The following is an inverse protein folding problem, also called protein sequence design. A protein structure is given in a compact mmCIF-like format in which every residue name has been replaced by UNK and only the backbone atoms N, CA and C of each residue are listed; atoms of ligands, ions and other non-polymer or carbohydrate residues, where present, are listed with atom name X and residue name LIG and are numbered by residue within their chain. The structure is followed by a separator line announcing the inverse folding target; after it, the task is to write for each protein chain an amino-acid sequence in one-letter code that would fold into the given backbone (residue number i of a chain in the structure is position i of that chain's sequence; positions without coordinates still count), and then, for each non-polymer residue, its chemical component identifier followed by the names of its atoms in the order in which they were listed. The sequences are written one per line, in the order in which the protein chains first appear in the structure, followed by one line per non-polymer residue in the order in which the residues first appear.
data_IF_516142626895
#
_entry.id   IF_516142626895
#
_cell.length_a   1.000
_cell.length_b   1.000
_cell.length_c   1.000
_cell.angle_alpha   90.00
_cell.angle_beta   90.00
_cell.angle_gamma   90.00
#
_symmetry.space_group_name_H-M   'P 1'
#
loop_
_entity.id
_entity.type
_entity.pdbx_description
1 polymer ?
#
# COMPACT_ATOMS: atom_id res chain seq x y z
N UNK A 1 -26.79 0.32 7.72
CA UNK A 1 -26.45 0.46 9.36
C UNK A 1 -25.26 2.00 9.38
N UNK A 2 -24.10 2.13 9.02
CA UNK A 2 -23.58 3.02 9.36
C UNK A 2 -23.58 4.30 8.96
N UNK A 3 -24.63 4.80 8.19
CA UNK A 3 -25.36 5.94 8.33
C UNK A 3 -26.39 5.79 9.46
N UNK A 4 -27.11 5.23 10.57
CA UNK A 4 -28.00 5.27 11.02
C UNK A 4 -27.10 5.22 12.98
N UNK A 5 -25.61 4.55 12.40
CA UNK A 5 -24.67 4.32 13.66
C UNK A 5 -24.02 6.11 14.33
N UNK A 6 -23.75 6.63 12.76
CA UNK A 6 -23.21 8.02 13.33
C UNK A 6 -21.85 8.02 13.60
N UNK A 7 -21.49 9.02 14.51
CA UNK A 7 -20.02 9.12 15.11
C UNK A 7 -19.48 7.40 15.81
N UNK A 8 -18.13 7.16 15.39
CA UNK A 8 -17.58 6.11 16.32
C UNK A 8 -17.84 5.63 17.30
N UNK A 9 -17.72 6.87 18.10
CA UNK A 9 -17.65 6.63 19.28
C UNK A 9 -18.97 6.23 20.03
N UNK A 10 -20.11 6.20 19.09
CA UNK A 10 -21.50 5.70 18.98
C UNK A 10 -21.48 3.98 19.65
N UNK A 11 -20.90 3.59 18.99
CA UNK A 11 -20.36 1.83 18.98
C UNK A 11 -20.14 1.19 20.30
N UNK A 12 -19.45 2.02 21.31
CA UNK A 12 -19.10 1.92 22.45
C UNK A 12 -20.50 2.05 23.55
N UNK A 13 -21.49 2.77 23.06
CA UNK A 13 -22.73 3.36 23.93
C UNK A 13 -23.91 1.79 23.45
N UNK A 14 -23.82 1.46 21.92
CA UNK A 14 -25.02 0.96 21.76
C UNK A 14 -24.46 -0.70 21.52
N UNK A 15 -23.35 -1.00 21.25
CA UNK A 15 -22.59 -2.39 20.95
C UNK A 15 -21.23 -2.94 22.31
N UNK A 16 -20.41 -2.50 22.02
CA UNK A 16 -19.37 -2.66 22.35
C UNK A 16 -19.29 -2.85 24.24
N UNK A 17 -19.70 -2.09 24.77
CA UNK A 17 -20.06 -1.63 25.83
C UNK A 17 -18.74 -1.36 26.65
N UNK A 18 -17.38 -1.13 25.81
CA UNK A 18 -16.14 -0.60 26.16
C UNK A 18 -15.17 -2.16 26.68
N UNK A 19 -15.96 -3.39 25.90
CA UNK A 19 -15.60 -4.64 26.43
C UNK A 19 -14.55 -4.76 25.53
N UNK A 20 -14.00 -4.15 24.29
CA UNK A 20 -12.89 -4.14 23.53
C UNK A 20 -11.92 -3.09 23.81
N UNK A 21 -10.95 -3.37 24.51
CA UNK A 21 -9.49 -2.46 24.93
C UNK A 21 -9.08 -1.82 23.30
N UNK A 22 -9.03 -2.79 22.71
CA UNK A 22 -8.50 -2.16 21.08
C UNK A 22 -9.48 -1.09 20.52
N UNK A 23 -10.82 -0.86 21.10
CA UNK A 23 -11.57 -0.20 20.13
C UNK A 23 -11.84 1.37 21.36
N UNK A 24 -11.56 0.90 22.47
CA UNK A 24 -11.48 2.18 23.16
C UNK A 24 -10.03 2.98 23.01
N UNK A 25 -9.62 2.29 22.63
CA UNK A 25 -7.74 3.34 22.67
C UNK A 25 -8.12 4.04 21.18
N UNK A 26 -8.51 3.26 20.07
CA UNK A 26 -8.60 3.99 18.92
C UNK A 26 -9.75 5.29 19.05
N UNK A 27 -10.93 5.04 19.87
CA UNK A 27 -12.10 6.12 19.89
C UNK A 27 -11.25 7.21 20.70
N UNK A 28 -10.39 7.19 21.74
CA UNK A 28 -9.66 8.07 22.64
C UNK A 28 -8.12 8.91 22.23
N UNK A 29 -7.92 8.14 21.23
CA UNK A 29 -6.64 8.32 20.06
C UNK A 29 -6.99 8.46 18.72
N UNK A 30 -8.02 9.89 18.38
CA UNK A 30 -8.59 9.85 17.55
C UNK A 30 -7.89 10.82 16.33
N UNK A 31 -6.74 11.54 16.99
CA UNK A 31 -5.53 12.26 16.03
C UNK A 31 -4.22 10.88 16.18
N UNK A 32 -3.15 11.34 15.98
CA UNK A 32 -1.87 11.24 15.88
C UNK A 32 -1.14 11.52 17.29
N UNK A 33 -1.08 11.30 18.27
CA UNK A 33 -0.77 11.60 19.33
C UNK A 33 0.64 10.75 19.81
N UNK A 34 0.67 10.67 21.51
CA UNK A 34 2.25 9.96 21.60
C UNK A 34 1.27 8.76 21.74
N UNK A 35 0.36 7.89 21.86
CA UNK A 35 -0.30 6.56 21.87
C UNK A 35 0.52 5.89 20.32
N UNK A 36 0.24 7.04 19.04
CA UNK A 36 0.29 6.69 17.71
C UNK A 36 2.01 6.48 17.60
N UNK A 37 2.63 7.07 18.07
CA UNK A 37 3.47 8.09 17.48
C UNK A 37 4.95 6.61 18.58
N UNK A 38 4.21 6.32 19.47
CA UNK A 38 5.06 5.46 20.35
C UNK A 38 5.26 3.69 19.94
N UNK A 39 3.99 4.02 18.58
CA UNK A 39 3.64 1.96 18.19
C UNK A 39 4.09 2.13 16.91
N UNK A 40 4.59 3.35 16.41
CA UNK A 40 5.26 3.36 15.38
C UNK A 40 6.62 2.70 14.75
N UNK A 41 6.82 1.43 13.95
CA UNK A 41 8.18 1.37 13.85
C UNK A 41 9.03 2.11 13.62
N UNK A 42 8.77 3.37 12.49
CA UNK A 42 9.64 4.28 12.38
C UNK A 42 10.23 4.86 12.94
N UNK A 43 9.98 4.88 14.64
CA UNK A 43 10.28 5.85 15.60
C UNK A 43 11.08 5.13 16.29
N UNK A 44 10.98 3.66 16.56
CA UNK A 44 12.38 3.31 17.03
C UNK A 44 13.26 1.91 16.07
N UNK A 45 13.03 1.73 14.89
CA UNK A 45 14.26 1.07 13.75
C UNK A 45 14.30 2.20 13.01
N UNK A 46 15.97 2.18 13.30
CA UNK A 46 16.46 3.08 12.41
C UNK A 46 17.01 3.00 11.15
N UNK A 47 17.41 1.70 11.34
CA UNK A 47 18.49 1.18 9.99
C UNK A 47 18.49 -0.32 9.99
N UNK A 48 18.58 -0.68 8.88
CA UNK A 48 18.96 -2.55 8.76
C UNK A 48 20.25 -3.14 9.04
N UNK A 49 19.90 -3.69 10.50
CA UNK A 49 20.99 -4.31 10.82
C UNK A 49 21.04 -5.97 10.39
N UNK A 50 20.32 -6.38 9.45
CA UNK A 50 19.85 -8.01 9.31
C UNK A 50 19.88 -6.97 7.74
N UNK A 51 19.82 -7.85 6.57
CA UNK A 51 18.88 -8.13 5.00
C UNK A 51 17.75 -7.69 5.14
N UNK A 52 16.94 -6.83 4.69
CA UNK A 52 15.94 -6.26 4.84
C UNK A 52 15.07 -6.48 3.37
N UNK A 53 14.23 -7.46 3.06
CA UNK A 53 13.38 -7.32 1.80
C UNK A 53 11.79 -6.80 2.21
N UNK A 54 11.70 -5.67 1.76
CA UNK A 54 10.54 -4.95 1.98
C UNK A 54 9.90 -5.66 0.90
N UNK A 55 8.57 -6.14 0.93
CA UNK A 55 7.48 -6.66 0.16
C UNK A 55 6.51 -5.69 0.31
N UNK A 56 5.46 -5.26 -0.73
CA UNK A 56 4.68 -4.61 -0.70
C UNK A 56 4.03 -4.32 -2.36
N UNK A 57 2.67 -4.88 -2.66
CA UNK A 57 1.47 -4.36 -3.84
C UNK A 57 1.53 -2.66 -3.71
N UNK A 58 1.24 -2.24 -5.05
CA UNK A 58 0.56 -0.76 -5.53
C UNK A 58 -0.68 -0.75 -5.23
N UNK A 59 -1.42 -2.04 -4.79
CA UNK A 59 -2.94 -1.92 -4.55
C UNK A 59 -3.39 -2.68 -3.71
N UNK A 60 -2.28 -2.60 -2.77
CA UNK A 60 -2.41 -3.33 -1.19
C UNK A 60 -3.34 -2.66 -0.33
N UNK A 61 -4.73 -2.80 -0.49
CA UNK A 61 -5.76 -2.15 0.30
C UNK A 61 -5.65 -2.33 1.52
N UNK A 62 -4.72 -2.73 2.25
CA UNK A 62 -4.90 -3.15 4.21
C UNK A 62 -3.66 -1.87 4.64
N UNK A 63 -2.37 -2.63 3.82
CA UNK A 63 -1.31 -1.62 4.50
C UNK A 63 0.16 -1.28 3.42
N UNK A 64 -0.54 -0.41 2.57
CA UNK A 64 -0.36 0.13 1.25
C UNK A 64 0.98 0.91 1.49
N UNK A 65 1.14 1.80 2.95
CA UNK A 65 2.40 2.61 3.59
C UNK A 65 3.71 1.35 4.02
N UNK A 66 3.26 0.79 4.81
CA UNK A 66 4.16 -0.11 5.54
C UNK A 66 5.60 -0.34 5.65
N UNK A 67 5.56 -1.30 3.66
CA UNK A 67 6.89 -1.53 3.43
C UNK A 67 7.74 -0.58 2.66
N UNK A 68 6.58 0.59 2.16
CA UNK A 68 7.80 1.53 1.57
C UNK A 68 7.96 2.76 2.68
N UNK A 69 7.17 3.30 3.56
CA UNK A 69 7.68 3.95 4.35
C UNK A 69 9.07 3.57 4.93
N UNK A 70 9.10 2.49 5.47
CA UNK A 70 9.95 1.67 6.16
C UNK A 70 11.37 1.48 5.41
N UNK A 71 11.35 1.03 4.09
CA UNK A 71 12.31 1.56 3.40
C UNK A 71 13.07 2.68 3.14
N UNK A 72 12.07 3.54 2.75
CA UNK A 72 12.44 5.03 2.56
C UNK A 72 12.95 5.51 4.07
N UNK A 73 12.83 4.98 5.10
CA UNK A 73 13.10 5.48 6.21
C UNK A 73 15.04 4.62 6.94
N UNK A 74 14.75 3.72 6.37
CA UNK A 74 15.82 2.94 6.67
C UNK A 74 16.92 3.14 5.85
N UNK A 75 16.63 3.50 4.55
CA UNK A 75 17.49 3.91 3.11
C UNK A 75 18.47 4.75 3.40
N UNK A 76 18.10 6.10 4.34
CA UNK A 76 18.57 7.14 4.77
C UNK A 76 20.09 6.70 5.51
N UNK A 77 19.97 5.58 6.19
CA UNK A 77 21.32 5.15 7.16
C UNK A 77 21.75 3.87 6.63
N UNK A 78 21.18 3.08 5.52
CA UNK A 78 21.92 2.03 5.08
C UNK A 78 23.28 2.26 4.52
N UNK A 79 24.31 2.30 5.33
CA UNK A 79 26.04 2.23 5.31
C UNK A 79 26.58 0.58 4.78
N UNK A 80 25.97 -0.61 4.83
CA UNK A 80 26.01 -2.11 4.20
C UNK A 80 25.23 -2.51 3.27
N UNK A 81 24.42 -1.84 2.30
CA UNK A 81 23.60 -2.35 1.47
C UNK A 81 23.04 -3.31 1.62
N UNK A 82 22.01 -3.49 2.70
CA UNK A 82 21.03 -4.16 3.33
C UNK A 82 19.72 -3.93 3.25
N UNK A 83 19.40 -3.10 2.49
CA UNK A 83 17.87 -2.71 2.29
C UNK A 83 17.23 -2.60 0.92
N UNK A 84 16.68 -3.69 0.89
CA UNK A 84 16.00 -4.13 -0.38
C UNK A 84 14.41 -3.84 -0.73
N UNK A 85 14.11 -3.31 -1.71
CA UNK A 85 11.80 -3.16 -2.17
C UNK A 85 12.33 -4.35 -2.96
N UNK A 86 11.13 -4.73 -3.24
CA UNK A 86 9.89 -5.39 -4.07
C UNK A 86 8.45 -5.00 -3.91
N UNK A 87 8.24 -4.14 -5.12
CA UNK A 87 6.87 -4.39 -5.29
C UNK A 87 6.37 -4.41 -6.58
N UNK A 88 4.76 -5.29 -6.46
CA UNK A 88 4.18 -5.84 -7.62
C UNK A 88 2.92 -5.13 -7.36
N UNK A 89 2.39 -5.13 -8.39
CA UNK A 89 0.68 -4.87 -8.88
C UNK A 89 -0.54 -5.65 -7.95
N UNK A 90 -0.04 -5.47 -6.46
CA UNK A 90 -0.86 -6.66 -5.79
C UNK A 90 -1.74 -6.04 -4.90
N UNK A 91 -2.76 -6.69 -4.69
CA UNK A 91 -3.84 -6.90 -3.50
C UNK A 91 -3.12 -6.95 -2.35
N UNK A 92 -3.43 -6.78 -0.88
CA UNK A 92 -2.93 -7.29 0.18
C UNK A 92 -2.95 -8.96 0.32
N UNK A 93 -1.26 -9.81 0.77
CA UNK A 93 -1.02 -11.10 0.83
C UNK A 93 -0.97 -11.60 -1.04
N UNK A 94 -1.60 -11.07 -2.06
CA UNK A 94 -1.48 -11.56 -3.41
C UNK A 94 0.21 -12.46 -3.88
N UNK A 95 1.12 -12.29 -3.55
CA UNK A 95 2.19 -12.13 -4.06
C UNK A 95 2.32 -13.56 -3.76
N UNK A 96 1.85 -14.14 -1.83
CA UNK A 96 2.11 -15.33 -0.91
C UNK A 96 1.70 -16.52 -1.85
N UNK A 97 0.34 -16.24 -2.67
CA UNK A 97 -0.16 -17.70 -3.68
C UNK A 97 -0.73 -17.56 -4.69
N UNK A 98 -0.98 -18.56 -5.46
CA UNK A 98 -1.12 -18.35 -7.16
C UNK A 98 -0.25 -17.98 -7.44
N UNK A 99 -0.55 -17.64 -8.94
CA UNK A 99 0.13 -16.76 -10.11
C UNK A 99 0.74 -15.28 -9.36
N UNK A 100 -0.97 -14.50 -8.95
CA UNK A 100 -0.32 -13.25 -9.07
C UNK A 100 -0.74 -12.48 -10.43
N UNK A 101 -0.96 -13.19 -11.49
CA UNK A 101 -1.48 -12.69 -12.35
C UNK A 101 -2.53 -11.82 -12.92
N UNK A 102 -3.64 -11.57 -12.31
CA UNK A 102 -4.13 -10.08 -12.23
C UNK A 102 -4.87 -9.51 -11.37
N UNK A 103 -5.19 -8.28 -11.17
CA UNK A 103 -6.04 -7.57 -10.63
C UNK A 103 -7.61 -7.23 -10.63
N UNK A 104 -8.28 -8.33 -10.30
CA UNK A 104 -9.65 -8.11 -10.76
C UNK A 104 -9.58 -8.25 -12.29
N UNK A 105 -10.64 -7.80 -13.50
CA UNK A 105 -10.50 -7.53 -14.84
C UNK A 105 -9.15 -7.07 -15.35
N UNK A 106 -7.96 -6.98 -14.89
CA UNK A 106 -6.92 -6.31 -15.40
C UNK A 106 -6.09 -7.25 -14.94
N UNK A 107 -5.62 -8.00 -15.98
CA UNK A 107 -4.66 -8.95 -16.13
C UNK A 107 -3.19 -8.34 -16.04
N UNK A 108 -2.54 -8.66 -15.60
CA UNK A 108 -0.87 -8.70 -15.56
C UNK A 108 0.19 -9.01 -16.62
N UNK A 109 -0.54 -9.61 -17.57
CA UNK A 109 0.31 -10.50 -18.83
C UNK A 109 1.51 -11.75 -18.35
N UNK A 110 1.85 -11.34 -16.98
CA UNK A 110 3.20 -12.70 -16.06
C UNK A 110 2.49 -13.09 -14.78
N UNK A 111 2.89 -13.64 -14.65
CA UNK A 111 2.77 -14.38 -13.34
C UNK A 111 3.67 -13.84 -11.93
N UNK A 112 3.27 -12.84 -11.57
CA UNK A 112 4.10 -12.10 -10.96
C UNK A 112 4.47 -12.41 -9.34
N UNK A 113 3.41 -13.36 -8.94
CA UNK A 113 3.41 -14.08 -7.63
C UNK A 113 4.69 -15.08 -7.89
N UNK A 114 4.18 -15.79 -8.85
CA UNK A 114 5.68 -16.72 -8.90
C UNK A 114 7.12 -16.25 -9.49
N UNK A 115 7.23 -15.18 -10.02
CA UNK A 115 8.18 -14.27 -10.15
C UNK A 115 9.27 -14.26 -8.52
N UNK A 116 8.10 -13.05 -7.64
CA UNK A 116 8.23 -13.42 -6.16
C UNK A 116 8.84 -14.41 -5.92
N UNK A 117 8.28 -14.87 -6.00
CA UNK A 117 8.45 -16.45 -4.73
C UNK A 117 9.69 -16.96 -5.60
N UNK A 118 10.05 -16.44 -6.53
CA UNK A 118 11.65 -17.69 -6.98
C UNK A 118 13.06 -16.97 -7.11
N UNK A 119 12.29 -15.36 -6.85
CA UNK A 119 13.31 -13.95 -6.04
C UNK A 119 13.04 -14.27 -4.62
N UNK A 120 12.51 -14.24 -3.90
CA UNK A 120 12.16 -14.59 -2.59
C UNK A 120 13.17 -15.84 -2.21
N UNK A 121 13.09 -17.08 -3.00
CA UNK A 121 13.51 -18.28 -2.56
C UNK A 121 15.48 -17.84 -2.51
N UNK A 122 15.97 -17.18 -3.74
CA UNK A 122 17.19 -17.09 -4.20
C UNK A 122 17.57 -15.94 -3.25
N UNK A 123 16.83 -15.25 -2.94
CA UNK A 123 17.02 -14.25 -1.35
C UNK A 123 17.50 -14.86 -0.30
N UNK A 124 16.60 -16.01 -0.03
CA UNK A 124 16.87 -16.49 1.24
C UNK A 124 17.81 -17.25 1.32
N UNK A 125 18.00 -18.32 0.19
CA UNK A 125 18.87 -19.63 -0.05
C UNK A 125 20.38 -18.42 0.04
N UNK A 126 20.40 -17.52 -0.44
CA UNK A 126 21.50 -16.78 -0.17
C UNK A 126 22.39 -16.10 1.42
N UNK A 127 21.37 -15.57 1.65
CA UNK A 127 21.19 -15.23 3.23
C UNK A 127 21.10 -16.16 4.32
N UNK A 128 20.55 -17.44 3.72
CA UNK A 128 20.18 -18.25 5.06
C UNK A 128 21.40 -19.62 5.30
N UNK A 129 21.92 -19.47 3.36
CA UNK A 129 22.62 -21.07 3.52
C UNK A 129 23.87 -20.90 2.62
N UNK A 130 23.82 -19.71 2.28
CA UNK A 130 25.28 -18.69 1.07
C UNK A 130 25.10 -19.50 -0.02
N UNK A 131 23.84 -19.90 -0.57
CA UNK A 131 23.52 -20.56 -2.01
C UNK A 131 23.25 -19.47 -2.87
N UNK A 132 24.69 -19.40 -3.72
CA UNK A 132 24.11 -17.93 -5.08
C UNK A 132 25.37 -17.40 -4.76
N UNK A 133 25.44 -16.25 -5.51
CA UNK A 133 26.51 -15.00 -5.79
C UNK A 133 26.59 -13.68 -4.95
N UNK A 134 25.01 -13.79 -4.17
CA UNK A 134 25.10 -12.87 -3.48
C UNK A 134 24.74 -11.55 -4.41
N UNK A 135 24.40 -11.22 -5.57
CA UNK A 135 24.14 -10.15 -6.55
C UNK A 135 22.75 -9.87 -6.46
N UNK A 136 22.01 -8.89 -5.74
CA UNK A 136 20.77 -8.44 -6.25
C UNK A 136 20.48 -6.60 -6.34
N UNK A 137 19.96 -6.73 -6.63
CA UNK A 137 19.65 -5.30 -7.29
C UNK A 137 18.35 -4.99 -6.25
N UNK A 138 18.72 -3.79 -5.91
CA UNK A 138 17.93 -2.68 -4.68
C UNK A 138 16.85 -2.95 -4.16
N UNK A 139 16.27 -2.58 -5.71
CA UNK A 139 14.87 -2.61 -6.01
C UNK A 139 14.43 -3.58 -7.36
N UNK A 140 12.95 -4.11 -6.80
CA UNK A 140 12.35 -4.87 -8.26
C UNK A 140 11.23 -4.42 -8.26
N UNK A 141 10.65 -3.92 -9.27
CA UNK A 141 9.38 -3.32 -9.55
C UNK A 141 8.56 -3.62 -10.46
N UNK A 142 7.24 -3.86 -10.12
CA UNK A 142 6.65 -4.37 -12.12
C UNK A 142 6.07 -3.23 -12.41
N UNK A 143 6.01 -2.68 -13.51
CA UNK A 143 5.52 -1.67 -14.28
C UNK A 143 3.90 -1.96 -14.81
N UNK A 144 2.99 -1.41 -13.99
CA UNK A 144 1.57 -1.76 -14.52
C UNK A 144 1.29 -1.63 -15.74
N UNK A 145 2.31 0.10 -16.61
CA UNK A 145 1.46 0.52 -17.77
C UNK A 145 2.71 -0.88 -18.95
N UNK A 146 4.00 -1.09 -18.80
CA UNK A 146 4.24 -2.12 -19.31
C UNK A 146 4.14 -3.43 -19.22
N UNK A 147 3.49 -4.25 -18.19
CA UNK A 147 3.40 -5.03 -18.07
C UNK A 147 4.71 -6.00 -17.78
N UNK A 148 5.97 -5.47 -17.16
CA UNK A 148 7.28 -6.24 -17.00
C UNK A 148 7.86 -5.85 -15.73
N UNK A 149 8.55 -7.06 -14.79
CA UNK A 149 9.49 -6.79 -14.13
C UNK A 149 10.68 -5.51 -14.20
N UNK A 150 10.89 -4.75 -13.61
CA UNK A 150 12.21 -4.47 -13.95
C UNK A 150 13.20 -4.42 -12.59
N UNK A 151 14.19 -4.04 -12.17
CA UNK A 151 15.12 -4.43 -11.27
C UNK A 151 15.93 -2.68 -11.39
N UNK A 152 16.33 -2.08 -10.45
CA UNK A 152 16.79 -0.73 -10.39
C UNK A 152 17.98 -0.73 -9.12
N UNK A 153 19.16 0.05 -9.52
CA UNK A 153 19.95 -0.14 -8.59
C UNK A 153 19.41 0.79 -7.23
N UNK A 154 18.72 1.74 -7.04
CA UNK A 154 18.14 2.59 -6.00
C UNK A 154 16.39 2.88 -6.37
N UNK A 155 15.94 3.15 -5.03
CA UNK A 155 14.38 3.52 -4.85
C UNK A 155 13.99 4.40 -4.21
N UNK A 156 13.14 5.40 -5.44
CA UNK A 156 12.85 5.93 -6.60
C UNK A 156 14.47 5.42 -7.34
N UNK A 157 13.78 5.08 -8.51
CA UNK A 157 15.36 5.07 -10.00
C UNK A 157 15.68 6.77 -10.42
N UNK A 158 16.66 6.77 -9.98
CA UNK A 158 17.79 8.65 -9.64
C UNK A 158 17.52 9.02 -11.14
N UNK A 159 16.87 8.05 -12.12
CA UNK A 159 16.88 8.87 -13.06
C UNK A 159 15.29 9.11 -13.35
N UNK A 160 14.47 8.95 -12.38
CA UNK A 160 13.33 9.87 -12.52
C UNK A 160 13.22 10.79 -12.11
N UNK A 161 12.53 11.80 -13.11
CA UNK A 161 11.95 13.43 -13.01
C UNK A 161 10.83 13.20 -12.39
N UNK A 162 10.82 14.14 -11.68
CA UNK A 162 9.12 14.68 -11.09
C UNK A 162 9.06 15.85 -11.44
N UNK A 163 8.10 15.87 -12.19
CA UNK A 163 7.31 16.65 -13.03
C UNK A 163 5.49 17.24 -12.06
N UNK A 164 5.70 18.48 -12.24
CA UNK A 164 4.13 18.96 -11.55
C UNK A 164 2.84 18.81 -12.61
N UNK A 165 2.01 17.85 -12.43
CA UNK A 165 0.49 17.95 -12.63
C UNK A 165 -0.15 18.77 -12.35
N UNK A 166 -0.79 20.16 -13.05
CA UNK A 166 -1.49 20.78 -12.76
C UNK A 166 -2.93 20.94 -13.55
N UNK A 167 -4.00 21.23 -12.23
CA UNK A 167 -5.79 20.92 -12.39
C UNK A 167 -5.60 22.67 -14.12
N UNK A 168 -6.72 22.21 -14.71
CA UNK A 168 -6.65 23.41 -15.56
C UNK A 168 -8.27 23.71 -15.57
N UNK A 169 -8.88 24.74 -15.80
CA UNK A 169 -10.32 25.10 -15.75
C UNK A 169 -10.96 23.94 -17.04
N UNK A 170 -12.38 23.58 -16.94
CA UNK A 170 -12.96 23.10 -18.10
C UNK A 170 -12.82 21.00 -17.22
N UNK A 171 -12.33 20.99 -16.22
CA UNK A 171 -12.15 19.44 -16.04
C UNK A 171 -10.89 19.16 -16.70
N UNK A 172 -9.55 19.45 -16.93
CA UNK A 172 -8.61 19.21 -17.39
C UNK A 172 -7.25 19.34 -16.89
N UNK A 173 -6.04 18.96 -17.07
CA UNK A 173 -4.55 18.48 -16.24
C UNK A 173 -3.68 18.62 -17.35
N UNK A 174 -2.65 19.64 -17.06
CA UNK A 174 -1.83 19.77 -17.81
C UNK A 174 -0.39 19.85 -16.95
N UNK A 175 0.74 19.60 -17.80
CA UNK A 175 2.33 19.68 -17.16
C UNK A 175 2.33 21.42 -17.20
N UNK A 176 1.64 22.36 -18.10
CA UNK A 176 2.10 23.46 -17.88
C UNK A 176 1.03 24.32 -16.84
N UNK A 177 1.91 25.87 -16.02
CA UNK A 177 0.51 25.96 -15.35
C UNK A 177 -0.33 26.88 -15.93
N UNK A 178 -1.19 27.17 -15.19
CA UNK A 178 -2.53 27.62 -16.13
C UNK A 178 -2.09 29.15 -15.22
N UNK A 179 -1.70 30.23 -16.02
CA UNK A 179 -1.58 31.69 -15.24
C UNK A 179 -3.47 32.27 -14.91
N UNK A 180 -4.48 31.45 -15.14
CA UNK A 180 -5.39 31.91 -14.40
C UNK A 180 -5.92 31.46 -13.09
N UNK A 181 -6.49 32.13 -12.60
CA UNK A 181 -7.18 31.87 -11.18
C UNK A 181 -8.64 31.42 -11.85
N UNK A 182 -8.70 29.92 -10.98
CA UNK A 182 -10.19 29.56 -11.23
C UNK A 182 -10.38 28.58 -10.35
N UNK A 183 -11.68 28.09 -10.53
CA UNK A 183 -12.19 27.13 -9.12
C UNK A 183 -13.06 26.26 -9.95
N UNK A 184 -13.12 24.87 -9.15
CA UNK A 184 -14.83 23.91 -8.75
C UNK A 184 -15.37 23.83 -7.98
N UNK A 185 -16.54 23.73 -7.70
CA UNK A 185 -17.17 23.83 -6.16
C UNK A 185 -18.31 22.56 -6.83
N UNK A 186 -18.10 21.77 -5.18
CA UNK A 186 -19.50 20.37 -5.52
C UNK A 186 -19.49 20.78 -3.95
N UNK A 187 -21.03 20.01 -3.96
CA UNK A 187 -21.66 20.13 -2.57
C UNK A 187 -21.26 18.83 -1.74
N UNK A 188 -20.79 18.66 -0.68
CA UNK A 188 -20.45 17.46 0.18
C UNK A 188 -21.18 16.85 1.02
N UNK A 189 -22.37 16.62 0.93
CA UNK A 189 -24.10 15.86 1.95
C UNK A 189 -23.10 14.32 2.45
N UNK A 190 -23.28 14.61 3.97
CA UNK A 190 -22.70 13.64 4.91
C UNK A 190 -24.35 12.43 5.00
N UNK A 191 -25.45 12.60 4.84
CA UNK A 191 -26.14 12.04 4.43
C UNK A 191 -26.60 11.33 3.02
N UNK A 192 -25.45 11.68 2.15
CA UNK A 192 -25.48 10.97 0.57
C UNK A 192 -24.03 11.02 0.64
N UNK A 193 -23.27 9.98 1.36
CA UNK A 193 -21.63 9.96 1.00
C UNK A 193 -21.64 9.00 -0.04
N UNK A 194 -20.52 9.57 -0.68
CA UNK A 194 -20.00 8.57 -2.25
C UNK A 194 -19.26 7.80 -1.57
N UNK A 195 -20.01 6.28 -2.14
CA UNK A 195 -19.18 5.07 -1.87
C UNK A 195 -18.28 4.55 -2.55
N UNK A 196 -17.30 4.32 -1.94
CA UNK A 196 -15.71 3.60 -2.39
C UNK A 196 -15.86 1.85 -2.73
N UNK A 197 -17.42 2.18 -3.13
CA UNK A 197 -17.03 0.35 -4.07
C UNK A 197 -18.96 0.47 -4.00
N UNK A 198 -18.98 -0.06 -5.20
CA UNK A 198 -20.26 -0.76 -5.60
C UNK A 198 -21.18 -0.92 -4.23
N UNK A 199 -22.15 -0.47 -3.84
CA UNK A 199 -23.40 -1.02 -2.81
C UNK A 199 -23.82 -2.32 -3.17
N UNK A 200 -24.45 -3.11 -2.27
CA UNK A 200 -23.74 -2.96 -0.44
C UNK A 200 -22.61 -3.04 0.15
N UNK A 201 -22.13 -2.29 0.90
CA UNK A 201 -20.58 -2.13 2.03
C UNK A 201 -20.96 -3.76 2.45
N UNK A 202 -20.18 -4.62 1.76
CA UNK A 202 -19.84 -5.92 2.18
C UNK A 202 -18.63 -6.18 3.81
N UNK A 203 -19.36 -6.86 4.60
CA UNK A 203 -18.32 -6.94 5.81
C UNK A 203 -16.92 -7.53 4.91
N UNK A 204 -15.66 -7.20 5.35
CA UNK A 204 -14.38 -7.09 4.98
C UNK A 204 -14.13 -8.89 5.52
N UNK A 205 -13.85 -9.41 4.58
CA UNK A 205 -13.53 -11.06 4.87
C UNK A 205 -14.81 -11.83 5.08
N UNK A 206 -16.09 -11.08 5.00
CA UNK A 206 -17.06 -11.79 5.11
C UNK A 206 -17.61 -12.81 4.16
N UNK A 207 -18.45 -14.16 4.58
CA UNK A 207 -18.94 -15.08 3.74
C UNK A 207 -19.82 -14.03 2.57
N UNK A 208 -19.40 -14.89 0.87
CA UNK A 208 -19.97 -14.10 -0.23
C UNK A 208 -19.65 -12.30 0.00
N UNK A 209 -18.16 -11.95 0.46
CA UNK A 209 -18.13 -10.61 0.06
C UNK A 209 -16.94 -10.53 -0.96
N UNK A 210 -17.22 -9.89 -1.72
CA UNK A 210 -16.34 -9.18 -3.33
C UNK A 210 -15.08 -8.19 -2.74
N UNK A 211 -15.10 -8.82 -1.27
CA UNK A 211 -13.68 -7.85 -0.83
C UNK A 211 -12.50 -8.50 -1.85
N UNK A 212 -12.25 -10.02 -1.35
CA UNK A 212 -11.39 -10.40 -2.06
C UNK A 212 -11.19 -10.69 -3.64
N UNK A 213 -12.34 -11.17 -3.84
CA UNK A 213 -12.89 -11.14 -5.43
C UNK A 213 -13.48 -9.86 -6.19
N UNK A 214 -12.50 -9.23 -6.70
CA UNK A 214 -13.14 -8.30 -7.57
C UNK A 214 -13.10 -9.39 -9.18
N UNK A 215 -14.62 -10.76 -8.78
CA UNK A 215 -14.09 -11.83 -10.24
C UNK A 215 -15.12 -10.89 -11.00
N UNK A 216 -14.73 -11.38 -12.53
CA UNK A 216 -15.21 -10.75 -13.33
C UNK A 216 -16.53 -11.81 -13.91
N UNK A 217 -17.80 -11.39 -13.28
CA UNK A 217 -18.77 -11.73 -13.84
C UNK A 217 -18.79 -11.20 -14.97
#
# INVERSE_FOLDING_TARGET
WYLKLGSLKNVNEKYFHRALPTWNEFTQHPNYDTFWQKRSAIGYVSYPQTAMLHVGGYFDQEDMNGPQLMYWHMEKKDSFNRNYIVLGPWRHGQWFNGKGDSLGKISFENKTGEYFRDLQKKWFDFWLKGIGDGKFDEAYCFQTGSNVWKSYSAWPPGEAVTKKLYVSPGNKCSFDKSISTAYTSYISDPAHPVPYRMPPIEATYGRGSRWYYQDPT
#
